data_IF_673873045123
#
_entry.id   IF_673873045123
#
_cell.length_a   1.000
_cell.length_b   1.000
_cell.length_c   1.000
_cell.angle_alpha   90.00
_cell.angle_beta   90.00
_cell.angle_gamma   90.00
#
_symmetry.space_group_name_H-M   'P 1'
#
loop_
_entity.id
_entity.type
_entity.pdbx_description
1 polymer ?
#
# COMPACT_ATOMS: atom_id res chain seq x y z
N UNK A 1 25.69 47.88 -1.59
CA UNK A 1 25.23 45.99 -1.27
C UNK A 1 23.38 46.18 -1.95
N UNK A 2 23.53 45.36 -2.63
CA UNK A 2 22.49 44.41 -3.21
C UNK A 2 20.92 45.57 -3.36
N UNK A 3 20.91 45.74 -4.66
CA UNK A 3 19.99 44.99 -6.28
C UNK A 3 18.40 44.17 -5.44
N UNK A 4 18.06 44.33 -6.86
CA UNK A 4 16.34 43.73 -7.00
C UNK A 4 15.56 44.15 -6.31
N UNK A 5 14.33 44.76 -7.21
CA UNK A 5 14.07 44.98 -8.47
C UNK A 5 13.22 43.91 -8.94
N UNK A 6 11.52 44.52 -8.57
CA UNK A 6 10.54 44.19 -9.53
C UNK A 6 9.93 43.11 -9.91
N UNK A 7 8.35 43.23 -9.38
CA UNK A 7 7.71 41.98 -9.82
C UNK A 7 7.70 41.69 -11.31
N UNK A 8 7.43 40.36 -12.03
CA UNK A 8 6.74 40.10 -13.22
C UNK A 8 5.58 38.62 -12.54
N UNK A 9 4.69 38.46 -12.64
CA UNK A 9 3.79 37.62 -13.45
C UNK A 9 3.87 37.27 -14.96
N UNK A 10 3.94 36.28 -15.41
CA UNK A 10 3.50 35.72 -16.76
C UNK A 10 3.53 34.41 -17.09
N UNK A 11 2.39 33.90 -16.56
CA UNK A 11 1.58 33.06 -17.84
C UNK A 11 1.86 32.28 -18.44
N UNK A 12 1.39 30.81 -18.03
CA UNK A 12 1.39 30.24 -19.34
C UNK A 12 1.29 29.89 -20.19
N UNK A 13 1.81 28.55 -20.65
CA UNK A 13 1.28 27.72 -21.97
C UNK A 13 2.65 26.80 -22.30
N UNK A 14 3.06 25.76 -22.10
CA UNK A 14 3.30 24.72 -23.48
C UNK A 14 5.32 24.47 -23.34
N UNK A 15 5.46 23.49 -23.54
CA UNK A 15 5.74 22.74 -24.45
C UNK A 15 6.69 21.79 -24.27
N UNK A 16 6.75 20.39 -24.02
CA UNK A 16 7.52 19.63 -24.58
C UNK A 16 9.03 19.67 -24.97
N UNK A 17 9.58 18.44 -24.76
CA UNK A 17 11.03 18.27 -25.36
C UNK A 17 12.01 19.23 -24.55
N UNK A 18 12.99 19.08 -23.82
CA UNK A 18 14.21 18.50 -23.58
C UNK A 18 14.62 17.05 -22.75
N UNK A 19 14.92 16.20 -24.26
CA UNK A 19 15.76 14.88 -24.10
C UNK A 19 17.35 15.30 -23.97
N UNK A 20 18.12 15.14 -22.62
CA UNK A 20 19.27 15.25 -22.75
C UNK A 20 20.25 14.21 -21.96
N UNK A 21 20.48 13.18 -22.60
CA UNK A 21 21.53 12.17 -22.46
C UNK A 21 22.64 12.82 -21.88
N UNK A 22 23.03 12.17 -20.77
CA UNK A 22 24.89 12.30 -20.49
C UNK A 22 24.70 11.87 -19.23
N UNK A 23 25.01 10.25 -18.81
CA UNK A 23 26.49 10.25 -19.29
C UNK A 23 27.05 9.62 -18.45
N UNK A 24 27.27 8.33 -17.48
CA UNK A 24 28.66 8.12 -17.10
C UNK A 24 28.81 6.83 -16.75
N UNK A 25 29.65 6.29 -17.42
CA UNK A 25 29.59 4.30 -17.43
C UNK A 25 30.90 4.03 -16.57
N UNK A 26 30.06 3.35 -15.07
CA UNK A 26 31.11 2.46 -14.30
C UNK A 26 31.52 1.68 -14.61
N UNK A 27 32.82 1.00 -15.17
CA UNK A 27 33.05 -0.44 -14.89
C UNK A 27 33.57 -1.01 -13.92
N UNK A 28 32.54 -2.06 -13.52
CA UNK A 28 32.73 -2.64 -12.39
C UNK A 28 32.57 -4.20 -12.78
N UNK A 29 33.74 -4.70 -12.93
CA UNK A 29 34.23 -6.18 -13.06
C UNK A 29 33.73 -6.98 -12.63
N UNK A 30 33.08 -7.89 -12.79
CA UNK A 30 32.40 -9.42 -12.48
C UNK A 30 31.88 -9.66 -11.06
N UNK A 31 29.81 -9.86 -11.57
CA UNK A 31 29.42 -10.90 -10.64
C UNK A 31 28.36 -11.58 -11.55
N UNK A 32 28.26 -12.46 -11.67
CA UNK A 32 27.57 -13.37 -12.46
C UNK A 32 26.10 -13.13 -12.37
N UNK A 33 24.37 -13.07 -13.37
CA UNK A 33 23.93 -13.25 -13.15
C UNK A 33 23.14 -12.90 -12.13
N UNK A 34 22.38 -11.56 -12.53
CA UNK A 34 20.79 -11.84 -12.52
C UNK A 34 20.07 -11.65 -13.45
N UNK A 35 20.18 -12.13 -14.24
CA UNK A 35 18.60 -12.17 -15.19
C UNK A 35 17.35 -12.17 -14.58
N UNK A 36 17.12 -11.36 -14.49
CA UNK A 36 15.53 -11.46 -13.94
C UNK A 36 14.76 -12.09 -14.70
N UNK A 37 14.66 -13.58 -14.16
CA UNK A 37 14.11 -14.48 -15.00
C UNK A 37 12.37 -13.99 -15.22
N UNK A 38 11.79 -13.39 -15.94
CA UNK A 38 10.20 -13.51 -16.56
C UNK A 38 10.27 -14.94 -16.17
N UNK A 39 9.63 -14.96 -14.58
CA UNK A 39 8.65 -16.04 -14.75
C UNK A 39 7.10 -15.86 -15.47
N UNK A 40 7.26 -16.07 -16.29
CA UNK A 40 5.87 -17.04 -17.77
C UNK A 40 5.45 -17.53 -16.97
N UNK A 41 4.58 -17.03 -16.36
CA UNK A 41 3.17 -17.79 -16.41
C UNK A 41 1.82 -17.40 -16.07
N UNK A 42 1.33 -18.05 -17.61
CA UNK A 42 0.07 -18.09 -18.03
C UNK A 42 -0.84 -18.35 -16.98
N UNK A 43 -0.91 -17.72 -15.57
CA UNK A 43 -2.20 -17.42 -14.36
C UNK A 43 -2.39 -16.07 -14.09
N UNK A 44 -3.68 -15.78 -14.34
CA UNK A 44 -4.54 -14.42 -13.94
C UNK A 44 -4.00 -14.26 -12.96
N UNK A 45 -3.00 -13.30 -12.28
CA UNK A 45 -2.19 -12.99 -11.12
C UNK A 45 -3.74 -12.97 -10.12
N UNK A 46 -3.29 -14.09 -8.95
CA UNK A 46 -4.45 -14.47 -8.15
C UNK A 46 -5.06 -13.04 -7.43
N UNK A 47 -5.94 -12.35 -7.89
CA UNK A 47 -5.56 -10.74 -7.18
C UNK A 47 -6.14 -11.22 -5.60
N UNK A 48 -5.43 -10.06 -5.34
CA UNK A 48 -6.01 -9.96 -3.20
C UNK A 48 -7.04 -9.49 -3.17
N UNK A 49 -8.36 -10.41 -2.43
CA UNK A 49 -9.08 -10.24 -2.08
C UNK A 49 -9.74 -9.64 -0.96
N UNK A 50 -10.03 -8.72 -0.99
CA UNK A 50 -10.41 -7.73 -0.02
C UNK A 50 -11.90 -7.16 0.63
N UNK A 51 -12.49 -7.92 1.81
CA UNK A 51 -13.69 -7.13 2.36
C UNK A 51 -13.70 -6.19 3.08
N UNK A 52 -14.40 -4.94 2.48
CA UNK A 52 -14.36 -3.52 3.09
C UNK A 52 -15.42 -3.50 3.56
N UNK A 53 -15.70 -2.91 5.34
CA UNK A 53 -17.18 -2.77 5.74
C UNK A 53 -16.56 -1.45 7.16
N UNK A 54 -17.42 -0.48 7.26
CA UNK A 54 -18.63 0.02 5.82
C UNK A 54 -17.43 0.51 4.76
N UNK A 55 -17.95 0.37 3.57
CA UNK A 55 -16.92 0.97 2.24
C UNK A 55 -17.59 2.52 2.51
N UNK A 56 -18.95 2.47 3.06
CA UNK A 56 -19.55 3.82 3.13
C UNK A 56 -18.60 5.51 3.29
N UNK A 57 -17.86 4.85 4.20
CA UNK A 57 -17.13 5.72 5.24
C UNK A 57 -15.47 5.75 4.37
N UNK A 58 -15.51 6.99 4.05
CA UNK A 58 -14.43 7.93 3.22
C UNK A 58 -12.83 7.47 3.56
N UNK A 59 -12.99 7.51 5.22
CA UNK A 59 -11.44 7.12 5.42
C UNK A 59 -11.14 5.31 5.30
N UNK A 60 -11.99 5.15 5.76
CA UNK A 60 -12.06 3.62 5.76
C UNK A 60 -11.87 3.38 4.12
N UNK A 61 -12.84 3.78 2.91
CA UNK A 61 -11.98 3.58 1.45
C UNK A 61 -10.96 4.15 0.96
N UNK A 62 -10.25 4.89 1.86
CA UNK A 62 -9.09 5.82 1.71
C UNK A 62 -8.29 4.93 2.02
N UNK A 63 -8.33 4.09 3.09
CA UNK A 63 -7.22 3.27 4.30
C UNK A 63 -7.64 1.90 2.84
N UNK A 64 -8.38 1.13 2.80
CA UNK A 64 -8.25 0.70 1.62
C UNK A 64 -7.43 1.03 0.42
N UNK A 65 -7.76 1.99 -0.40
CA UNK A 65 -7.09 2.48 -0.84
C UNK A 65 -5.33 2.62 -1.10
N UNK A 66 -4.87 2.72 -0.11
CA UNK A 66 -3.56 2.71 0.88
C UNK A 66 -3.29 1.32 0.93
N UNK A 67 -4.14 0.47 1.15
CA UNK A 67 -3.45 -0.91 1.56
C UNK A 67 -3.36 -1.58 0.12
N UNK A 68 -4.07 -1.21 -1.13
CA UNK A 68 -4.03 -1.65 -2.50
C UNK A 68 -2.75 -0.65 -2.76
N UNK A 69 -3.16 0.41 -3.30
CA UNK A 69 -1.84 0.90 -3.63
C UNK A 69 0.29 0.48 -3.28
N UNK A 70 -0.20 0.09 -2.07
CA UNK A 70 1.09 -0.62 -1.01
C UNK A 70 1.59 -1.83 -1.99
N UNK A 71 0.38 -2.58 -1.97
CA UNK A 71 0.22 -3.98 -2.04
C UNK A 71 0.91 -4.00 -3.56
N UNK A 72 -0.13 -3.71 -4.28
CA UNK A 72 0.45 -3.33 -5.84
C UNK A 72 1.48 -2.65 -6.56
N UNK A 73 1.77 -1.95 -5.64
CA UNK A 73 3.78 -1.14 -5.69
C UNK A 73 4.71 -2.32 -5.47
N UNK A 74 4.29 -2.92 -4.88
CA UNK A 74 5.27 -4.19 -4.15
C UNK A 74 5.48 -5.39 -4.32
N UNK A 75 4.29 -6.01 -5.49
CA UNK A 75 3.91 -7.29 -5.66
C UNK A 75 3.00 -7.12 -7.04
N UNK A 76 3.79 -7.66 -8.03
CA UNK A 76 2.66 -7.59 -9.27
C UNK A 76 1.48 -8.44 -8.97
N UNK A 77 1.09 -8.39 -8.03
CA UNK A 77 -0.48 -8.36 -7.96
C UNK A 77 -1.68 -7.24 -8.15
N UNK A 78 -3.11 -7.78 -8.55
CA UNK A 78 -4.41 -6.92 -8.44
C UNK A 78 -4.96 -7.47 -6.90
N UNK A 79 -5.20 -6.20 -6.78
CA UNK A 79 -6.07 -6.06 -5.05
C UNK A 79 -7.40 -5.61 -5.89
N UNK A 80 -8.54 -6.22 -5.04
CA UNK A 80 -9.87 -6.48 -5.81
C UNK A 80 -10.70 -6.38 -4.33
N UNK A 81 -11.79 -5.36 -3.89
CA UNK A 81 -12.96 -5.43 -2.97
C UNK A 81 -13.96 -6.60 -3.82
N UNK A 82 -14.03 -7.46 -2.47
CA UNK A 82 -15.05 -8.28 -3.18
C UNK A 82 -16.41 -8.80 -1.51
N UNK A 83 -16.87 -9.31 -1.71
CA UNK A 83 -17.62 -9.34 -0.24
C UNK A 83 -17.80 -11.14 -0.12
N UNK A 84 -17.42 -12.19 -1.04
CA UNK A 84 -16.88 -13.16 -0.54
C UNK A 84 -15.67 -14.12 -1.13
N UNK A 85 -15.65 -14.85 0.42
CA UNK A 85 -13.83 -15.42 0.39
C UNK A 85 -13.02 -14.23 0.79
N UNK A 86 -13.07 -13.45 1.36
CA UNK A 86 -11.75 -12.36 1.02
C UNK A 86 -10.75 -13.18 2.11
N UNK A 87 -9.58 -13.05 1.92
CA UNK A 87 -8.10 -12.79 2.34
C UNK A 87 -8.12 -11.88 3.23
N UNK A 88 -8.58 -10.34 3.03
CA UNK A 88 -8.65 -9.33 4.34
C UNK A 88 -9.67 -9.12 4.40
N UNK A 89 -9.93 -9.06 5.97
CA UNK A 89 -11.16 -8.28 5.95
C UNK A 89 -10.82 -6.95 6.69
N UNK A 90 -11.67 -5.72 6.27
CA UNK A 90 -11.46 -4.35 7.26
C UNK A 90 -12.46 -4.38 7.35
N UNK A 91 -12.77 -4.18 9.04
CA UNK A 91 -13.95 -3.77 9.64
C UNK A 91 -13.88 -2.88 10.74
N UNK A 92 -14.89 -2.11 11.31
CA UNK A 92 -15.01 -1.07 11.97
C UNK A 92 -15.73 -2.45 13.22
N UNK A 93 -15.19 -1.90 14.53
CA UNK A 93 -16.56 -2.51 15.69
C UNK A 93 -15.69 -1.66 16.95
N UNK A 94 -16.86 -0.74 17.29
CA UNK A 94 -17.51 0.48 17.89
C UNK A 94 -17.15 0.46 19.17
N UNK A 95 -17.03 -1.47 20.01
CA UNK A 95 -16.62 -1.60 21.20
C UNK A 95 -15.24 -1.63 21.57
N UNK A 96 -14.41 -1.40 20.64
CA UNK A 96 -12.81 -0.95 20.98
C UNK A 96 -12.59 0.34 20.85
N UNK A 97 -11.65 1.48 21.87
CA UNK A 97 -10.83 2.46 21.77
C UNK A 97 -11.07 3.00 20.28
N UNK A 98 -11.67 4.23 20.06
CA UNK A 98 -11.72 4.52 18.64
C UNK A 98 -10.44 4.81 18.14
N UNK A 99 -9.02 4.63 18.89
CA UNK A 99 -8.11 4.75 18.16
C UNK A 99 -7.43 3.41 18.58
N UNK A 100 -7.79 2.60 19.18
CA UNK A 100 -7.38 0.85 18.64
C UNK A 100 -7.96 -0.01 17.87
N UNK A 101 -7.10 -1.14 17.51
CA UNK A 101 -7.42 -2.10 16.53
C UNK A 101 -6.89 -2.97 16.95
N UNK A 102 -7.36 -3.96 16.21
CA UNK A 102 -6.72 -6.02 16.34
C UNK A 102 -6.68 -6.43 15.24
N UNK A 103 -6.13 -6.81 15.32
CA UNK A 103 -5.91 -7.91 14.21
C UNK A 103 -6.10 -9.56 14.43
N UNK A 104 -6.92 -9.80 13.92
CA UNK A 104 -7.30 -11.35 13.94
C UNK A 104 -7.62 -12.59 12.79
N UNK A 105 -7.40 -13.41 12.86
CA UNK A 105 -7.47 -14.32 11.45
C UNK A 105 -9.18 -15.51 12.18
N UNK A 106 -9.42 -15.36 10.75
CA UNK A 106 -11.02 -16.08 10.80
C UNK A 106 -10.74 -17.13 9.59
N UNK A 107 -10.88 -18.40 9.87
CA UNK A 107 -10.05 -19.49 8.66
C UNK A 107 -8.63 -19.15 8.11
N UNK A 108 -8.86 -18.56 6.84
CA UNK A 108 -7.99 -18.59 6.12
C UNK A 108 -7.94 -16.99 5.42
N UNK A 109 -8.35 -16.00 6.44
CA UNK A 109 -8.55 -14.70 6.17
C UNK A 109 -7.94 -13.78 7.57
N UNK A 110 -7.53 -12.61 6.96
CA UNK A 110 -6.67 -11.97 8.14
C UNK A 110 -8.07 -10.69 8.46
N UNK A 111 -8.41 -10.70 9.51
CA UNK A 111 -9.12 -9.81 9.88
C UNK A 111 -8.43 -8.39 10.41
N UNK A 112 -8.66 -7.12 10.00
CA UNK A 112 -7.97 -5.73 10.69
C UNK A 112 -9.50 -5.09 10.95
N UNK A 113 -9.44 -5.27 12.54
CA UNK A 113 -10.53 -4.65 13.37
C UNK A 113 -10.36 -3.07 13.64
N UNK A 114 -10.70 -2.05 13.16
CA UNK A 114 -10.80 -0.36 13.63
C UNK A 114 -11.47 -0.71 14.75
N UNK A 115 -11.17 0.20 15.93
CA UNK A 115 -12.22 1.21 17.01
C UNK A 115 -13.09 2.33 16.45
N UNK A 116 -12.54 2.89 15.60
CA UNK A 116 -12.99 4.12 13.93
C UNK A 116 -12.19 3.77 12.93
N UNK A 117 -12.28 4.71 12.02
CA UNK A 117 -11.68 4.73 11.13
C UNK A 117 -10.07 5.33 10.73
N UNK A 118 -9.91 5.76 12.09
CA UNK A 118 -8.41 5.90 12.68
C UNK A 118 -7.63 4.62 12.86
N UNK A 119 -8.55 3.99 13.92
CA UNK A 119 -7.89 2.59 14.81
C UNK A 119 -7.50 1.97 13.46
N UNK A 120 -8.67 1.70 12.05
CA UNK A 120 -8.37 0.85 11.52
C UNK A 120 -7.30 0.85 10.17
N UNK A 121 -7.09 2.51 10.04
CA UNK A 121 -5.99 3.24 9.33
C UNK A 121 -4.34 2.97 9.91
N UNK A 122 -4.67 2.87 11.70
CA UNK A 122 -3.27 2.48 12.24
C UNK A 122 -3.02 0.85 12.13
N UNK A 123 -3.94 0.26 12.18
CA UNK A 123 -4.14 -1.51 12.03
C UNK A 123 -3.78 -1.99 10.53
N UNK A 124 -4.43 -1.36 9.85
CA UNK A 124 -3.93 -1.21 8.01
C UNK A 124 -2.26 -1.04 8.10
N UNK A 125 -1.57 0.10 8.58
CA UNK A 125 -0.11 0.42 8.86
C UNK A 125 0.40 -0.92 9.72
N UNK A 126 -0.10 -1.40 10.12
CA UNK A 126 1.11 -2.21 11.21
C UNK A 126 0.95 -3.73 10.28
N UNK A 127 -0.54 -3.94 9.49
CA UNK A 127 -0.59 -5.04 8.54
C UNK A 127 0.54 -4.93 7.87
N UNK A 128 0.63 -4.23 6.79
CA UNK A 128 1.43 -3.51 5.91
C UNK A 128 2.98 -3.51 6.36
N UNK A 129 2.94 -3.11 7.68
CA UNK A 129 4.48 -3.04 7.95
C UNK A 129 5.22 -4.66 8.75
N UNK A 130 4.26 -5.45 9.06
CA UNK A 130 4.26 -6.67 9.19
C UNK A 130 3.92 -7.78 8.30
N UNK A 131 3.76 -7.36 7.34
CA UNK A 131 3.73 -8.39 6.13
C UNK A 131 4.97 -8.42 5.47
N UNK A 132 4.95 -9.68 4.75
CA UNK A 132 6.18 -10.00 3.85
C UNK A 132 5.88 -9.81 2.30
N UNK A 133 7.11 -9.50 1.62
CA UNK A 133 6.79 -8.77 -0.32
C UNK A 133 7.81 -9.83 -0.84
N UNK A 134 8.01 -11.45 -0.71
CA UNK A 134 8.93 -12.35 -1.57
C UNK A 134 8.49 -13.02 -2.25
N UNK A 135 8.60 -12.37 -3.71
CA UNK A 135 7.45 -12.47 -4.99
C UNK A 135 6.39 -12.25 -5.12
N UNK A 136 5.54 -12.64 -4.23
CA UNK A 136 4.16 -12.71 -3.72
C UNK A 136 3.55 -11.95 -2.34
N UNK A 137 2.26 -11.89 -2.18
CA UNK A 137 1.89 -11.09 -0.69
C UNK A 137 1.82 -12.08 -0.51
N UNK A 138 2.32 -12.02 0.97
CA UNK A 138 2.60 -12.74 2.07
C UNK A 138 1.46 -11.99 3.52
N UNK A 139 0.26 -11.74 3.39
CA UNK A 139 -0.52 -11.17 4.89
C UNK A 139 0.33 -11.44 6.07
N UNK A 140 0.74 -10.69 6.89
CA UNK A 140 1.53 -11.08 8.11
C UNK A 140 0.59 -11.69 9.11
N UNK A 141 1.41 -12.27 9.78
CA UNK A 141 0.87 -13.97 10.73
C UNK A 141 0.90 -13.33 12.22
N UNK A 142 0.73 -11.62 12.65
CA UNK A 142 1.03 -10.88 13.62
C UNK A 142 -0.60 -10.76 14.02
N UNK A 143 -0.99 -11.74 15.48
CA UNK A 143 -2.32 -11.21 16.08
C UNK A 143 -1.92 -11.10 17.18
N UNK A 144 -3.22 -9.81 17.58
CA UNK A 144 -3.54 -9.02 18.56
C UNK A 144 -3.96 -7.56 18.69
N UNK A 145 -4.07 -7.14 19.90
CA UNK A 145 -4.97 -6.04 20.06
C UNK A 145 -3.93 -5.20 20.38
N UNK A 146 -3.75 -4.11 19.68
CA UNK A 146 -2.83 -2.66 19.85
C UNK A 146 -3.86 -1.83 19.97
N UNK A 147 -3.86 -1.15 21.46
CA UNK A 147 -4.41 -0.02 21.81
C UNK A 147 -2.97 0.83 21.97
N UNK A 148 -3.49 2.06 21.47
CA UNK A 148 -2.66 3.07 21.99
C UNK A 148 -2.40 3.35 23.36
N UNK A 149 -1.40 3.79 23.85
CA UNK A 149 -1.23 3.77 25.30
C UNK A 149 -0.66 5.58 25.28
N UNK A 150 -1.55 6.38 26.08
CA UNK A 150 -1.08 7.69 26.12
C UNK A 150 -1.80 8.80 25.11
#
# INVERSE_FOLDING_TARGET
MNLLGCSEESDGLNRRTFLKVAGVAAVGAGLPGCASSQAKGDANPAAVRVKVSPSTDPLVARTFAILKARIEQRCAVNVVEIGDRPQIILTLDNRLPAQAFQLDEIGAAVRVVGGSSQGLLYGVGKFLRTSRYDRTFQASAWRGTSKPRG
#
